data_IF_246283146333
#
_entry.id   IF_246283146333
#
_cell.length_a   1.000
_cell.length_b   1.000
_cell.length_c   1.000
_cell.angle_alpha   90.00
_cell.angle_beta   90.00
_cell.angle_gamma   90.00
#
_symmetry.space_group_name_H-M   'P 1'
#
loop_
_entity.id
_entity.type
_entity.pdbx_description
1 polymer ?
#
# COMPACT_ATOMS: atom_id res chain seq x y z
N UNK A 1 14.49 16.90 -10.54
CA UNK A 1 15.30 17.68 -9.54
C UNK A 1 14.46 18.60 -8.66
N UNK A 2 14.77 19.40 -8.11
CA UNK A 2 13.99 20.77 -7.17
C UNK A 2 13.30 21.16 -8.05
N UNK A 3 13.43 21.80 -9.32
CA UNK A 3 12.62 22.47 -10.28
C UNK A 3 11.13 21.63 -10.47
N UNK A 4 11.54 20.35 -10.11
CA UNK A 4 10.43 18.95 -11.20
C UNK A 4 9.33 18.77 -9.31
N UNK A 5 10.00 18.89 -8.57
CA UNK A 5 8.75 19.21 -7.07
C UNK A 5 8.60 20.53 -6.72
N UNK A 6 9.14 21.84 -7.41
CA UNK A 6 8.08 23.13 -7.06
C UNK A 6 7.65 23.48 -8.10
N UNK A 7 7.20 22.41 -9.41
CA UNK A 7 6.14 22.43 -9.76
C UNK A 7 4.95 21.34 -9.62
N UNK A 8 4.78 20.45 -8.70
CA UNK A 8 3.95 20.10 -8.24
C UNK A 8 3.93 18.41 -8.86
N UNK A 9 4.64 18.15 -9.33
CA UNK A 9 5.22 16.69 -10.01
C UNK A 9 4.88 15.59 -8.82
N UNK A 10 4.85 14.38 -9.65
CA UNK A 10 5.59 13.04 -8.68
C UNK A 10 6.47 13.50 -7.73
N UNK A 11 7.48 14.42 -8.20
CA UNK A 11 8.75 14.08 -7.16
C UNK A 11 8.47 14.97 -5.96
N UNK A 12 7.37 15.99 -5.66
CA UNK A 12 6.55 16.34 -4.69
C UNK A 12 5.41 15.57 -3.61
N UNK A 13 5.17 14.59 -4.55
CA UNK A 13 4.23 13.46 -4.31
C UNK A 13 5.10 12.39 -3.22
N UNK A 14 6.11 12.58 -3.79
CA UNK A 14 6.99 10.88 -3.56
C UNK A 14 8.30 12.02 -1.88
N UNK A 15 8.22 12.89 -2.00
CA UNK A 15 8.92 13.56 -0.73
C UNK A 15 7.88 13.83 0.44
N UNK A 16 6.80 13.78 0.40
CA UNK A 16 5.42 13.48 1.89
C UNK A 16 5.75 11.65 2.14
N UNK A 17 6.33 11.26 1.33
CA UNK A 17 6.55 9.67 1.97
C UNK A 17 7.78 9.43 1.73
N UNK A 18 8.14 7.98 2.71
CA UNK A 18 9.37 7.48 2.63
C UNK A 18 9.40 6.11 1.12
N UNK A 19 9.26 7.24 0.16
CA UNK A 19 9.61 5.99 -1.25
C UNK A 19 10.43 5.74 -1.91
N UNK A 20 11.01 4.62 -2.23
CA UNK A 20 12.32 4.54 -2.76
C UNK A 20 11.82 3.39 -3.76
N UNK A 21 12.06 3.51 -5.39
CA UNK A 21 11.84 3.02 -6.18
C UNK A 21 12.87 1.33 -6.24
N UNK A 22 11.87 0.10 -6.93
CA UNK A 22 12.77 -0.91 -6.84
C UNK A 22 12.42 -1.55 -8.61
N UNK A 23 13.07 -2.62 -8.58
CA UNK A 23 12.84 -3.30 -9.54
C UNK A 23 12.00 -4.25 -9.99
N UNK A 24 10.77 -5.04 -8.59
CA UNK A 24 9.98 -5.77 -8.91
C UNK A 24 8.83 -5.09 -9.62
N UNK A 25 7.72 -6.06 -8.96
CA UNK A 25 6.28 -6.01 -9.76
C UNK A 25 5.53 -6.06 -8.72
N UNK A 26 5.70 -6.44 -7.29
CA UNK A 26 4.61 -5.80 -6.06
C UNK A 26 5.19 -4.71 -5.41
N UNK A 27 3.84 -3.82 -5.42
CA UNK A 27 3.89 -2.21 -5.46
C UNK A 27 3.52 -2.70 -3.46
N UNK A 28 4.28 -2.16 -2.42
CA UNK A 28 4.39 -2.13 -1.41
C UNK A 28 3.57 -0.71 -0.72
N UNK A 29 2.47 -1.12 0.24
CA UNK A 29 2.62 0.17 1.26
C UNK A 29 2.17 -0.44 2.43
N UNK A 30 2.86 0.11 3.28
CA UNK A 30 3.33 -0.32 4.46
C UNK A 30 3.01 1.23 5.70
N UNK A 31 2.78 1.28 6.75
CA UNK A 31 3.00 1.92 7.70
C UNK A 31 3.96 1.83 8.64
N UNK A 32 5.52 2.66 8.92
CA UNK A 32 6.45 2.33 9.40
C UNK A 32 7.39 1.72 8.49
N UNK A 33 8.96 2.25 8.90
CA UNK A 33 9.63 1.26 8.41
C UNK A 33 10.60 0.49 8.16
N UNK A 34 9.95 -0.40 9.88
CA UNK A 34 10.64 -1.73 10.46
C UNK A 34 9.06 -2.31 9.89
N UNK A 35 7.99 -2.43 9.50
CA UNK A 35 7.26 -3.14 8.98
C UNK A 35 7.74 -2.92 7.19
N UNK A 36 7.62 -2.77 6.51
CA UNK A 36 8.34 -2.06 5.67
C UNK A 36 9.17 -2.57 5.10
N UNK A 37 10.38 -3.26 5.99
CA UNK A 37 11.09 -4.00 5.91
C UNK A 37 11.38 -5.43 5.81
N UNK A 38 10.29 -5.45 7.32
CA UNK A 38 9.61 -6.83 6.76
C UNK A 38 8.68 -7.69 5.97
N UNK A 39 8.52 -6.89 5.23
CA UNK A 39 6.96 -6.94 4.51
C UNK A 39 7.52 -7.57 3.25
N UNK A 40 8.94 -6.67 2.99
CA UNK A 40 9.40 -6.72 1.74
C UNK A 40 10.46 -8.02 1.63
N UNK A 41 10.94 -8.28 2.70
CA UNK A 41 11.87 -9.67 3.67
C UNK A 41 11.21 -10.48 3.31
N UNK A 42 9.88 -10.72 3.64
CA UNK A 42 9.03 -11.86 3.52
C UNK A 42 8.80 -12.11 1.80
N UNK A 43 8.74 -11.21 1.21
CA UNK A 43 8.22 -11.24 -0.19
C UNK A 43 9.58 -11.52 -0.60
N UNK A 44 10.94 -11.13 -0.84
CA UNK A 44 11.83 -11.75 -1.11
C UNK A 44 12.01 -13.16 -0.58
N UNK A 45 11.98 -13.27 0.69
CA UNK A 45 11.79 -15.00 1.20
C UNK A 45 11.24 -15.82 0.57
N UNK A 46 10.12 -15.31 0.44
CA UNK A 46 8.74 -16.09 -1.08
C UNK A 46 9.15 -16.18 -2.47
N UNK A 47 10.01 -15.90 -2.86
CA UNK A 47 10.63 -15.79 -4.18
C UNK A 47 10.29 -14.50 -4.55
N UNK A 48 9.51 -13.64 -4.26
CA UNK A 48 8.26 -12.36 -4.89
C UNK A 48 9.47 -11.17 -5.07
N UNK A 49 9.23 -10.38 -5.98
CA UNK A 49 10.12 -8.67 -5.89
C UNK A 49 9.42 -7.78 -5.53
N UNK A 50 9.54 -6.99 -4.65
CA UNK A 50 9.30 -5.94 -4.39
C UNK A 50 9.43 -4.84 -5.25
N UNK A 51 8.57 -3.92 -5.69
CA UNK A 51 8.79 -3.15 -6.96
C UNK A 51 8.78 -1.14 -6.09
N UNK A 52 8.80 -1.61 -5.05
CA UNK A 52 9.26 0.22 -4.16
C UNK A 52 9.40 -0.28 -2.57
N UNK A 53 10.00 0.62 -1.93
CA UNK A 53 9.82 0.77 -0.76
C UNK A 53 8.32 2.40 -0.20
N UNK A 54 7.56 1.82 0.27
CA UNK A 54 6.85 3.35 0.89
C UNK A 54 6.28 2.69 2.13
N UNK A 55 6.82 3.77 2.78
CA UNK A 55 6.17 4.12 3.93
C UNK A 55 5.26 5.39 4.17
N UNK A 56 3.85 4.98 4.77
CA UNK A 56 2.71 6.30 4.70
C UNK A 56 3.22 6.80 6.01
N UNK A 57 4.16 6.38 7.25
CA UNK A 57 4.16 7.19 8.39
C UNK A 57 2.86 6.73 9.18
N UNK A 58 2.62 7.54 10.42
CA UNK A 58 1.34 7.27 11.36
C UNK A 58 0.60 7.57 11.07
N UNK A 59 0.26 8.24 10.32
CA UNK A 59 -1.42 9.32 9.30
C UNK A 59 -2.17 8.15 9.40
N UNK A 60 -3.71 8.25 9.23
CA UNK A 60 -4.55 7.22 8.81
C UNK A 60 -5.03 8.41 7.81
N UNK A 61 -4.81 9.43 7.13
CA UNK A 61 -6.18 10.30 6.66
C UNK A 61 -6.30 9.98 5.03
N UNK A 62 -7.13 9.36 4.39
CA UNK A 62 -7.98 8.71 3.41
C UNK A 62 -7.28 9.62 2.53
N UNK A 63 -6.84 11.15 2.32
CA UNK A 63 -6.50 11.90 0.96
C UNK A 63 -4.97 11.03 1.22
N UNK A 64 -4.09 10.72 2.14
CA UNK A 64 -2.75 10.80 2.43
C UNK A 64 -2.71 9.09 1.15
N UNK A 65 -3.61 8.03 2.16
CA UNK A 65 -4.05 6.68 1.44
C UNK A 65 -4.23 6.62 -0.28
N UNK A 66 -5.15 7.70 -0.88
CA UNK A 66 -4.97 7.79 -1.97
C UNK A 66 -4.11 8.57 -2.68
N UNK A 67 -3.18 9.11 -2.46
CA UNK A 67 -1.52 9.66 -2.81
C UNK A 67 -1.03 9.10 -3.03
N UNK A 68 -1.08 8.11 -1.96
CA UNK A 68 0.20 6.80 -2.22
C UNK A 68 -0.59 5.92 -2.68
N UNK A 69 -1.63 5.50 -2.97
CA UNK A 69 -1.69 4.80 -4.06
C UNK A 69 -1.82 5.14 -5.66
N UNK A 70 -2.00 5.95 -5.56
CA UNK A 70 -1.45 6.80 -7.05
C UNK A 70 -0.07 6.78 -7.21
N UNK A 71 1.01 7.29 -6.54
CA UNK A 71 2.25 6.76 -6.37
C UNK A 71 2.59 5.28 -6.98
N UNK A 72 2.28 4.55 -6.16
CA UNK A 72 1.89 2.97 -6.48
C UNK A 72 2.19 2.52 -8.15
N UNK A 73 0.56 2.87 -8.36
CA UNK A 73 0.22 2.68 -9.59
C UNK A 73 0.47 3.59 -10.87
N UNK A 74 1.57 5.06 -10.41
CA UNK A 74 2.20 4.99 -11.96
C UNK A 74 3.58 3.92 -12.33
N UNK A 75 3.79 3.51 -11.62
CA UNK A 75 4.91 2.17 -12.10
C UNK A 75 4.27 1.62 -12.84
N UNK A 76 4.38 1.24 -14.01
CA UNK A 76 3.67 -0.01 -14.93
C UNK A 76 4.43 -1.30 -14.64
N UNK A 77 5.52 -1.51 -14.16
CA UNK A 77 6.10 -2.56 -13.59
C UNK A 77 4.94 -3.50 -12.66
N UNK A 78 4.46 -2.64 -11.71
CA UNK A 78 3.41 -3.03 -10.55
C UNK A 78 2.33 -4.09 -11.07
N UNK A 79 2.43 -4.73 -11.01
CA UNK A 79 0.96 -6.13 -11.20
C UNK A 79 -0.20 -6.46 -9.97
N UNK A 80 0.72 -6.08 -9.04
CA UNK A 80 -0.22 -6.09 -7.78
C UNK A 80 0.18 -5.48 -6.34
N UNK A 81 -0.67 -5.01 -5.54
CA UNK A 81 -0.64 -3.69 -4.50
C UNK A 81 -0.55 -5.19 -3.35
N UNK A 82 0.38 -4.61 -2.29
CA UNK A 82 0.01 -5.36 -1.62
C UNK A 82 0.78 -4.22 -0.32
N UNK A 83 -0.86 -4.29 0.39
CA UNK A 83 -0.99 -3.16 2.08
C UNK A 83 -1.11 -3.75 2.76
N UNK A 84 -0.04 -3.34 4.09
CA UNK A 84 -0.04 -4.16 5.17
C UNK A 84 -0.11 -2.72 6.41
N UNK A 85 -0.74 -2.94 7.08
CA UNK A 85 -1.01 -1.53 7.78
C UNK A 85 -1.15 -2.42 8.99
N UNK A 86 -0.21 -2.28 10.07
CA UNK A 86 -0.42 -2.03 11.75
C UNK A 86 -0.83 -1.23 12.47
N UNK A 87 -2.19 -1.16 13.19
CA UNK A 87 -2.61 0.00 13.31
C UNK A 87 -2.38 0.04 14.86
N UNK A 88 -1.72 1.14 14.97
CA UNK A 88 -1.84 1.67 16.57
C UNK A 88 -2.60 3.45 16.68
N UNK A 89 -1.85 4.47 16.23
CA UNK A 89 -2.40 5.84 15.86
C UNK A 89 -3.15 5.50 14.50
N UNK A 90 -2.77 4.43 13.57
CA UNK A 90 -2.83 4.73 12.67
C UNK A 90 -4.19 4.12 12.38
N UNK A 91 -5.62 4.07 11.92
CA UNK A 91 -6.63 3.37 12.28
C UNK A 91 -7.51 2.77 10.64
N UNK A 92 -6.97 1.50 11.06
CA UNK A 92 -7.52 0.71 9.69
C UNK A 92 -8.74 1.16 9.30
N UNK A 93 -9.97 1.26 9.51
CA UNK A 93 -11.35 1.99 9.20
C UNK A 93 -10.85 3.19 8.30
N UNK A 94 -10.07 4.21 8.67
CA UNK A 94 -9.61 4.87 8.05
C UNK A 94 -8.86 4.78 6.35
N UNK A 95 -7.97 4.01 6.37
CA UNK A 95 -7.09 3.41 5.70
C UNK A 95 -8.01 2.39 5.00
N UNK A 96 -8.86 1.75 4.73
CA UNK A 96 -10.08 1.26 4.01
C UNK A 96 -10.75 2.20 3.67
N UNK A 97 -11.55 2.96 3.94
CA UNK A 97 -11.88 4.37 2.99
C UNK A 97 -10.79 5.08 2.37
N UNK A 98 -9.57 4.98 2.68
CA UNK A 98 -8.90 5.69 1.95
C UNK A 98 -8.88 4.95 0.26
N UNK A 99 -8.54 3.59 0.46
CA UNK A 99 -8.37 2.54 -0.62
C UNK A 99 -9.48 2.71 -1.44
N UNK A 100 -10.74 2.45 -0.76
CA UNK A 100 -11.85 2.43 -1.64
C UNK A 100 -12.21 3.95 -2.62
N UNK A 101 -11.73 5.28 -1.42
CA UNK A 101 -11.64 6.45 -2.37
C UNK A 101 -10.43 6.28 -3.62
N UNK A 102 -9.42 5.96 -3.37
CA UNK A 102 -8.39 5.55 -4.13
C UNK A 102 -8.74 4.79 -6.00
N UNK A 103 -9.79 3.59 -5.29
CA UNK A 103 -10.41 3.21 -6.72
C UNK A 103 -11.31 3.73 -7.42
N UNK A 104 -12.01 4.34 -6.57
CA UNK A 104 -13.48 4.86 -6.94
C UNK A 104 -12.31 6.55 -7.88
N UNK A 105 -11.56 6.89 -7.84
CA UNK A 105 -10.71 7.65 -8.30
C UNK A 105 -9.82 6.92 -9.62
N UNK A 106 -9.04 6.42 -9.24
CA UNK A 106 -7.97 5.57 -10.33
C UNK A 106 -9.38 3.86 -10.49
N UNK A 107 -9.08 4.02 -12.02
CA UNK A 107 -9.40 2.99 -12.83
C UNK A 107 -8.38 1.72 -12.95
N UNK A 108 -8.16 1.16 -12.14
CA UNK A 108 -7.20 -0.24 -12.21
C UNK A 108 -7.52 -1.23 -11.94
N UNK A 109 -7.11 -2.44 -12.79
CA UNK A 109 -7.57 -3.93 -12.52
C UNK A 109 -6.84 -4.42 -11.77
N UNK A 110 -5.61 -4.17 -11.62
CA UNK A 110 -4.57 -4.56 -10.66
C UNK A 110 -5.30 -5.15 -9.30
N UNK A 111 -4.68 -6.64 -8.76
CA UNK A 111 -5.00 -7.26 -7.60
C UNK A 111 -4.27 -6.38 -6.24
N UNK A 112 -5.67 -6.56 -5.20
CA UNK A 112 -5.15 -4.98 -4.33
C UNK A 112 -5.06 -6.58 -3.31
N UNK A 113 -4.04 -6.70 -2.58
CA UNK A 113 -4.09 -7.90 -1.08
C UNK A 113 -3.93 -7.31 0.10
N UNK A 114 -4.29 -7.25 1.04
CA UNK A 114 -4.58 -5.97 2.52
C UNK A 114 -4.65 -6.61 3.91
N UNK A 115 -3.84 -6.38 4.51
CA UNK A 115 -3.57 -7.12 5.51
C UNK A 115 -3.78 -5.79 6.39
N UNK A 116 -4.56 -5.94 7.28
CA UNK A 116 -5.48 -4.38 8.51
C UNK A 116 -5.16 -5.25 9.76
N UNK A 117 -4.15 -4.86 10.50
CA UNK A 117 -4.12 -5.03 12.62
C UNK A 117 -4.09 -4.14 13.18
N UNK A 118 -4.86 -4.26 14.02
CA UNK A 118 -5.04 -3.26 15.04
C UNK A 118 -6.27 -2.40 15.41
N UNK A 119 -5.97 -1.20 15.32
CA UNK A 119 -7.12 -0.21 15.87
C UNK A 119 -8.16 -0.39 14.86
N UNK A 120 -9.07 -0.45 14.85
CA UNK A 120 -10.56 -0.87 14.17
C UNK A 120 -10.36 -2.14 12.93
N UNK A 121 -9.48 -3.09 12.79
CA UNK A 121 -9.28 -3.56 12.12
C UNK A 121 -10.32 -4.16 11.59
N UNK A 122 -11.51 -4.97 12.35
CA UNK A 122 -12.62 -5.39 11.64
C UNK A 122 -13.63 -4.42 11.33
N UNK A 123 -13.91 -3.54 11.43
CA UNK A 123 -14.31 -2.09 10.71
C UNK A 123 -13.71 -2.17 9.34
N UNK A 124 -12.48 -1.94 9.33
CA UNK A 124 -11.74 -1.76 7.86
C UNK A 124 -11.48 -2.83 7.23
N UNK A 125 -11.55 -4.11 7.88
CA UNK A 125 -12.09 -5.40 6.91
C UNK A 125 -13.13 -5.33 6.54
N UNK A 126 -13.80 -5.34 6.89
CA UNK A 126 -15.61 -5.33 6.87
C UNK A 126 -15.78 -4.62 5.66
N UNK A 127 -15.35 -2.90 5.96
CA UNK A 127 -15.30 -1.88 4.51
C UNK A 127 -15.23 -2.58 3.35
N UNK A 128 -13.42 -3.23 3.50
CA UNK A 128 -13.25 -3.63 2.05
C UNK A 128 -13.78 -4.49 1.50
N UNK A 129 -14.34 -5.99 2.53
CA UNK A 129 -14.81 -7.08 2.26
C UNK A 129 -16.39 -6.59 1.04
N UNK A 130 -17.10 -5.69 1.27
CA UNK A 130 -18.26 -5.24 0.02
C UNK A 130 -17.61 -4.81 -0.97
N UNK A 131 -16.23 -4.76 -1.44
CA UNK A 131 -15.54 -4.35 -2.69
C UNK A 131 -14.81 -5.56 -2.98
N UNK A 132 -15.10 -6.50 -4.15
CA UNK A 132 -14.39 -7.28 -4.84
C UNK A 132 -12.42 -7.41 -5.30
N UNK A 133 -12.76 -6.38 -5.48
CA UNK A 133 -11.25 -5.93 -5.38
C UNK A 133 -10.08 -6.20 -4.49
N UNK A 134 -10.37 -6.19 -3.57
CA UNK A 134 -9.86 -5.87 -2.32
C UNK A 134 -9.56 -7.70 -1.90
N UNK A 135 -8.41 -7.99 -1.68
CA UNK A 135 -7.93 -9.66 -1.28
C UNK A 135 -7.75 -9.31 0.36
N UNK A 136 -8.29 -9.47 1.29
CA UNK A 136 -7.81 -9.81 2.81
C UNK A 136 -6.75 -10.69 3.42
N UNK A 137 -5.87 -10.30 3.78
CA UNK A 137 -4.98 -11.33 4.22
C UNK A 137 -5.14 -11.50 5.70
N UNK A 138 -4.79 -12.49 6.60
CA UNK A 138 -4.64 -12.48 8.49
C UNK A 138 -3.07 -12.52 8.95
N UNK A 139 -2.40 -12.92 7.61
CA UNK A 139 -0.93 -12.89 8.72
C UNK A 139 -0.03 -11.99 7.40
N UNK A 140 1.00 -11.51 7.57
CA UNK A 140 1.81 -11.06 6.56
C UNK A 140 2.82 -12.20 5.30
N UNK A 141 2.71 -13.39 6.40
CA UNK A 141 3.08 -14.55 5.47
C UNK A 141 2.25 -14.88 4.07
N UNK A 142 0.84 -14.81 4.23
CA UNK A 142 -0.45 -14.72 3.95
C UNK A 142 -0.16 -13.84 2.69
N UNK A 143 -0.58 -12.66 3.21
CA UNK A 143 -0.32 -11.66 2.06
C UNK A 143 0.89 -11.30 1.33
N UNK A 144 1.62 -11.97 1.34
CA UNK A 144 2.98 -11.79 0.41
C UNK A 144 2.76 -13.11 -0.29
N UNK A 145 2.41 -13.97 0.08
CA UNK A 145 1.95 -15.91 -1.14
C UNK A 145 0.96 -15.42 -2.03
N UNK A 146 -0.09 -14.36 -1.28
CA UNK A 146 -1.51 -14.05 -1.98
C UNK A 146 -0.53 -13.12 -3.17
N UNK A 147 0.35 -12.37 -2.82
CA UNK A 147 0.60 -11.56 -3.89
C UNK A 147 1.85 -12.00 -4.88
N UNK A 148 2.35 -12.76 -4.55
CA UNK A 148 3.26 -13.11 -5.30
C UNK A 148 2.60 -13.96 -6.21
N UNK A 149 1.46 -15.19 -6.25
CA UNK A 149 0.76 -16.03 -7.05
C UNK A 149 -0.55 -15.25 -7.78
N UNK A 150 -0.86 -13.77 -7.43
CA UNK A 150 -1.46 -13.26 -8.35
C UNK A 150 -1.15 -12.30 -9.58
#
# INVERSE_FOLDING_TARGET
>A
EISACLVGSEMCIRDRFSYVHMDGNIGCMVNGAGLAMATMDMIKLHGGNPANFLDIGGSSNPVKVVEAMKLLLQDEKVKVVLINIFGGITRCDDVAIGLIQAFDQIKSDIPVIVRLTGTNEHIGRDLLRNHSRFQIATTMQEAALMAIKS
#
